data_IF_497773423745
#
_entry.id   IF_497773423745
#
_cell.length_a   1.000
_cell.length_b   1.000
_cell.length_c   1.000
_cell.angle_alpha   90.00
_cell.angle_beta   90.00
_cell.angle_gamma   90.00
#
_symmetry.space_group_name_H-M   'P 1'
#
loop_
_entity.id
_entity.type
_entity.pdbx_description
1 polymer ?
#
# COMPACT_ATOMS: atom_id res chain seq x y z
N UNK A 1 24.45 -2.96 3.82
CA UNK A 1 23.54 -1.94 4.06
C UNK A 1 22.30 -2.68 2.95
N UNK A 2 21.17 -2.80 3.10
CA UNK A 2 20.42 -3.44 2.60
C UNK A 2 19.63 -2.57 1.71
N UNK A 3 19.20 -2.65 0.61
CA UNK A 3 17.98 -2.42 -0.41
C UNK A 3 16.76 -2.34 0.16
N UNK A 4 15.96 -1.50 -0.81
CA UNK A 4 14.27 -2.07 -0.76
C UNK A 4 14.36 -3.35 -1.70
N UNK A 5 15.08 -3.59 -2.41
CA UNK A 5 15.05 -5.18 -3.18
C UNK A 5 15.04 -5.94 -2.24
N UNK A 6 15.94 -6.11 -0.96
CA UNK A 6 16.57 -7.18 0.24
C UNK A 6 15.37 -7.16 1.19
N UNK A 7 14.27 -6.66 1.06
CA UNK A 7 12.99 -6.65 2.01
C UNK A 7 12.23 -7.90 1.79
N UNK A 8 11.59 -8.08 3.25
CA UNK A 8 10.76 -9.35 3.36
C UNK A 8 9.28 -8.79 2.91
N UNK A 9 8.68 -9.47 1.78
CA UNK A 9 7.21 -9.60 1.88
C UNK A 9 6.33 -10.63 2.16
N UNK A 10 5.08 -10.98 2.72
CA UNK A 10 4.22 -11.74 2.79
C UNK A 10 4.36 -12.77 2.18
N UNK A 11 4.54 -14.07 2.11
CA UNK A 11 4.41 -14.83 1.47
C UNK A 11 3.21 -15.57 0.06
N UNK A 12 3.66 -15.88 -1.07
CA UNK A 12 2.63 -15.84 -1.78
C UNK A 12 0.93 -16.89 -1.45
N UNK A 13 1.99 -18.36 -0.68
CA UNK A 13 0.89 -19.23 -0.61
C UNK A 13 -0.34 -18.51 0.72
N UNK A 14 0.22 -17.88 1.63
CA UNK A 14 -0.46 -17.46 2.54
C UNK A 14 -1.50 -16.15 1.95
N UNK A 15 -0.82 -15.53 0.98
CA UNK A 15 -2.05 -14.49 0.54
C UNK A 15 -2.91 -15.01 -0.94
N UNK A 16 -2.78 -16.03 -1.12
CA UNK A 16 -3.53 -17.16 -1.54
C UNK A 16 -4.82 -17.32 -0.79
N UNK A 17 -4.47 -17.97 0.69
CA UNK A 17 -5.37 -18.23 1.29
C UNK A 17 -5.91 -17.66 1.70
N UNK A 18 -5.82 -16.06 2.56
CA UNK A 18 -6.08 -15.60 2.68
C UNK A 18 -7.39 -14.37 1.50
N UNK A 19 -6.65 -14.18 0.62
CA UNK A 19 -7.53 -14.11 -0.70
C UNK A 19 -8.30 -14.89 -1.03
N UNK A 20 -8.65 -16.52 -0.65
CA UNK A 20 -9.53 -17.29 -0.99
C UNK A 20 -11.05 -16.46 -0.13
N UNK A 21 -10.80 -16.29 1.06
CA UNK A 21 -11.31 -15.80 2.77
C UNK A 21 -11.88 -14.70 1.66
N UNK A 22 -11.11 -13.50 1.41
CA UNK A 22 -11.67 -11.76 1.27
C UNK A 22 -12.55 -11.93 0.13
N UNK A 23 -12.54 -13.01 -0.89
CA UNK A 23 -13.22 -13.38 -2.09
C UNK A 23 -15.10 -13.24 -1.92
N UNK A 24 -14.99 -13.78 -0.56
CA UNK A 24 -16.54 -14.23 -0.26
C UNK A 24 -17.37 -14.56 -1.85
N UNK A 25 -16.72 -15.09 -2.19
CA UNK A 25 -17.99 -15.98 -3.89
C UNK A 25 -17.67 -14.80 -4.51
N UNK A 26 -17.05 -13.88 -4.71
CA UNK A 26 -16.77 -12.77 -5.24
C UNK A 26 -15.53 -13.35 -6.37
N UNK A 27 -15.32 -13.01 -7.71
CA UNK A 27 -14.19 -13.17 -9.01
C UNK A 27 -13.32 -11.99 -8.34
N UNK A 28 -11.62 -12.09 -8.65
CA UNK A 28 -10.88 -11.54 -8.08
C UNK A 28 -11.11 -9.96 -8.82
N UNK A 29 -11.67 -9.56 -10.24
CA UNK A 29 -12.08 -8.46 -10.25
C UNK A 29 -12.88 -7.70 -9.85
N UNK A 30 -13.79 -7.90 -9.62
CA UNK A 30 -14.98 -7.68 -8.54
C UNK A 30 -14.39 -7.18 -7.33
N UNK A 31 -13.62 -8.07 -6.69
CA UNK A 31 -12.88 -7.92 -5.16
C UNK A 31 -12.43 -6.93 -5.36
N UNK A 32 -11.49 -6.69 -6.33
CA UNK A 32 -10.09 -5.53 -6.82
C UNK A 32 -11.42 -4.42 -6.89
N UNK A 33 -12.29 -4.05 -7.77
CA UNK A 33 -13.18 -3.08 -8.02
C UNK A 33 -14.01 -2.71 -6.48
N UNK A 34 -14.43 -3.29 -5.80
CA UNK A 34 -15.08 -3.18 -4.64
C UNK A 34 -14.07 -2.54 -3.45
N UNK A 35 -12.84 -3.35 -3.80
CA UNK A 35 -11.80 -2.85 -2.84
C UNK A 35 -11.50 -1.32 -3.18
N UNK A 36 -11.15 -1.06 -4.40
CA UNK A 36 -10.75 0.15 -4.66
C UNK A 36 -11.89 1.40 -4.44
N UNK A 37 -12.91 1.16 -5.04
CA UNK A 37 -14.26 1.96 -4.54
C UNK A 37 -13.69 2.21 -3.34
N UNK A 38 -13.77 1.08 -2.75
CA UNK A 38 -14.17 1.59 -0.89
C UNK A 38 -13.02 2.52 0.04
N UNK A 39 -11.59 1.98 -0.81
CA UNK A 39 -10.61 2.62 -0.61
C UNK A 39 -10.75 4.06 -0.96
N UNK A 40 -11.06 4.61 -2.05
CA UNK A 40 -11.38 5.79 -2.32
C UNK A 40 -11.79 6.38 -2.10
N UNK A 41 -13.50 6.20 -1.55
CA UNK A 41 -13.90 6.87 -0.45
C UNK A 41 -13.30 7.07 0.87
N UNK A 42 -12.47 6.36 1.59
CA UNK A 42 -11.79 6.63 2.51
C UNK A 42 -10.76 7.69 2.15
N UNK A 43 -9.89 7.37 1.21
CA UNK A 43 -8.99 8.74 0.88
C UNK A 43 -9.30 10.08 0.25
N UNK A 44 -10.70 10.17 -0.04
CA UNK A 44 -11.44 11.80 -0.54
C UNK A 44 -11.37 12.38 0.97
N UNK A 45 -11.71 11.26 1.91
CA UNK A 45 -11.73 11.90 3.17
C UNK A 45 -11.03 12.16 4.09
N UNK A 46 -10.13 11.35 4.00
CA UNK A 46 -8.68 11.49 4.47
C UNK A 46 -7.31 11.11 4.10
N UNK A 47 -6.96 11.89 2.73
CA UNK A 47 -5.90 11.37 2.36
C UNK A 47 -5.10 10.74 2.34
N UNK A 48 -4.38 11.18 4.01
CA UNK A 48 -3.41 10.86 4.52
C UNK A 48 -3.51 9.41 4.99
N UNK A 49 -4.39 8.93 4.95
CA UNK A 49 -4.77 7.53 4.88
C UNK A 49 -3.68 6.38 3.66
N UNK A 50 -3.29 6.78 2.63
CA UNK A 50 -2.50 6.35 1.87
C UNK A 50 -1.23 5.85 2.53
N UNK A 51 -0.84 6.54 3.53
CA UNK A 51 0.76 6.26 4.19
C UNK A 51 0.57 5.08 5.01
N UNK A 52 -0.66 4.76 5.32
CA UNK A 52 -0.77 3.00 5.82
C UNK A 52 -0.29 2.04 4.50
N UNK A 53 -0.73 2.16 3.97
CA UNK A 53 0.17 1.22 2.34
C UNK A 53 1.53 1.14 2.10
N UNK A 54 2.12 2.03 2.71
CA UNK A 54 3.86 2.61 2.50
C UNK A 54 4.18 1.95 1.38
N UNK A 55 4.86 0.58 1.20
CA UNK A 55 5.51 0.60 -0.06
C UNK A 55 4.29 -0.33 -1.33
N UNK A 56 3.55 -0.26 -1.01
CA UNK A 56 2.57 -0.53 -1.90
C UNK A 56 1.63 0.78 -2.35
N UNK A 57 1.96 1.55 -1.42
CA UNK A 57 1.15 2.66 -2.60
C UNK A 57 0.81 2.78 -3.80
N UNK A 58 2.58 2.77 -4.43
CA UNK A 58 2.35 2.91 -5.68
C UNK A 58 1.98 1.72 -6.53
N UNK A 59 1.29 0.35 -6.41
CA UNK A 59 0.61 -0.47 -6.89
C UNK A 59 -0.86 0.34 -7.06
N UNK A 60 -1.17 0.69 -5.85
CA UNK A 60 -2.57 0.99 -5.45
C UNK A 60 -3.07 2.15 -6.39
N UNK A 61 -2.07 2.71 -6.17
CA UNK A 61 -2.40 4.40 -6.73
C UNK A 61 -2.59 4.25 -8.78
N UNK A 62 -1.43 3.41 -8.97
CA UNK A 62 -2.08 2.37 -10.98
C UNK A 62 -3.04 2.14 -10.47
N UNK A 63 -3.52 1.40 -9.76
CA UNK A 63 -5.11 0.49 -9.88
C UNK A 63 -6.10 1.22 -9.93
N UNK A 64 -5.93 2.46 -9.31
CA UNK A 64 -6.96 3.46 -9.24
C UNK A 64 -7.28 4.54 -10.81
N UNK A 65 -5.88 4.59 -10.68
CA UNK A 65 -5.93 5.17 -11.62
C UNK A 65 -6.56 4.74 -13.31
N UNK A 66 -6.12 3.29 -13.23
CA UNK A 66 -6.52 2.61 -14.23
C UNK A 66 -8.12 2.09 -14.21
N UNK A 67 -8.91 2.79 -13.39
CA UNK A 67 -10.22 2.90 -13.34
C UNK A 67 -11.21 3.70 -13.02
N UNK A 68 -10.32 4.76 -13.98
CA UNK A 68 -10.69 6.36 -13.82
C UNK A 68 -10.56 7.11 -12.69
N UNK A 69 -9.82 6.64 -11.40
CA UNK A 69 -9.71 7.63 -10.55
C UNK A 69 -8.92 8.55 -10.30
N UNK A 70 -8.86 9.58 -10.58
CA UNK A 70 -7.34 10.61 -11.21
C UNK A 70 -7.03 11.63 -10.15
N UNK A 71 -8.38 11.29 -8.65
CA UNK A 71 -8.30 12.09 -7.99
C UNK A 71 -6.85 12.26 -6.98
N UNK A 72 -5.96 11.23 -7.01
CA UNK A 72 -4.99 11.00 -6.33
C UNK A 72 -3.28 11.40 -6.94
N UNK A 73 -3.78 12.34 -8.22
CA UNK A 73 -2.17 12.22 -8.79
C UNK A 73 -2.17 11.03 -9.72
N UNK A 74 -1.09 11.34 -10.66
CA UNK A 74 -0.86 10.63 -11.86
C UNK A 74 0.45 9.93 -11.77
N UNK A 75 1.37 10.84 -11.17
CA UNK A 75 3.00 10.22 -10.90
C UNK A 75 3.02 8.68 -10.32
N UNK A 76 3.52 8.12 -11.08
CA UNK A 76 3.85 6.79 -10.10
C UNK A 76 5.26 6.50 -9.95
N UNK A 77 5.35 6.08 -8.86
CA UNK A 77 6.93 5.26 -8.25
C UNK A 77 7.16 3.87 -9.31
N UNK A 78 7.74 3.80 -9.97
CA UNK A 78 7.91 2.24 -10.99
C UNK A 78 8.80 1.57 -10.33
N UNK A 79 9.81 2.07 -9.64
CA UNK A 79 10.74 0.98 -9.03
C UNK A 79 10.38 0.79 -7.82
N UNK A 80 9.88 1.17 -6.61
CA UNK A 80 8.71 0.60 -5.84
C UNK A 80 7.87 -0.42 -5.76
N UNK A 81 7.03 0.16 -6.84
CA UNK A 81 6.03 -0.62 -7.79
C UNK A 81 6.29 -1.96 -7.79
N UNK A 82 7.60 -2.00 -8.67
CA UNK A 82 8.38 -2.92 -9.35
C UNK A 82 8.76 -4.18 -8.05
N UNK A 83 8.99 -3.92 -6.96
CA UNK A 83 9.69 -4.18 -5.81
C UNK A 83 8.20 -5.35 -5.25
N UNK A 84 7.06 -3.69 -4.78
CA UNK A 84 6.10 -4.17 -3.69
C UNK A 84 4.64 -4.09 -4.69
N UNK A 85 4.52 -5.05 -6.11
CA UNK A 85 3.77 -5.82 -6.20
C UNK A 85 3.52 -7.19 -6.51
N UNK A 86 2.50 -7.84 -6.66
CA UNK A 86 2.26 -9.25 -7.08
C UNK A 86 1.88 -9.68 -7.97
N UNK A 87 1.96 -10.44 -8.93
CA UNK A 87 1.52 -11.04 -10.30
C UNK A 87 0.11 -10.65 -10.29
N UNK A 88 -0.35 -11.00 -9.57
CA UNK A 88 -2.54 -10.59 -9.74
C UNK A 88 -2.57 -9.02 -8.88
N UNK A 89 -3.64 -8.45 -9.29
CA UNK A 89 -3.65 -6.97 -8.17
C UNK A 89 -4.91 -7.66 -7.30
N UNK A 90 -5.31 -8.47 -7.00
CA UNK A 90 -5.58 -8.89 -5.72
C UNK A 90 -4.91 -9.17 -4.39
N UNK A 91 -4.01 -9.90 -5.03
CA UNK A 91 -3.20 -10.37 -4.41
C UNK A 91 -2.16 -9.27 -3.67
N UNK A 92 -1.83 -8.38 -5.02
CA UNK A 92 -1.37 -6.87 -4.06
C UNK A 92 -2.20 -6.34 -3.03
N UNK A 93 -3.19 -6.06 -3.48
CA UNK A 93 -4.53 -5.79 -2.54
C UNK A 93 -4.45 -6.06 -1.10
N UNK A 94 -4.32 -7.56 -0.99
CA UNK A 94 -4.28 -8.57 0.29
C UNK A 94 -3.66 -8.25 1.09
N UNK A 95 -2.16 -8.05 0.69
CA UNK A 95 -0.65 -8.05 1.16
C UNK A 95 -0.60 -6.91 1.45
N UNK A 96 -1.32 -5.28 0.82
CA UNK A 96 -1.19 -4.14 1.31
C UNK A 96 -1.99 -4.21 2.50
N UNK A 97 -3.96 -4.49 2.17
CA UNK A 97 -4.34 -4.74 3.95
C UNK A 97 -3.95 -5.02 4.79
N UNK A 98 -3.19 -5.89 4.95
CA UNK A 98 -2.59 -6.78 5.91
C UNK A 98 -1.42 -6.19 6.60
N UNK A 99 -0.78 -5.06 5.61
CA UNK A 99 0.64 -4.11 6.09
C UNK A 99 -0.08 -2.66 6.52
N UNK A 100 -1.46 -1.59 6.15
CA UNK A 100 -2.11 -1.18 6.68
C UNK A 100 -2.90 -1.49 7.67
N UNK A 101 -3.58 -2.30 8.15
CA UNK A 101 -3.45 -3.31 9.22
C UNK A 101 -2.89 -3.48 10.58
N UNK A 102 -1.52 -3.78 10.34
CA UNK A 102 -0.29 -4.28 11.57
C UNK A 102 -0.16 -2.60 11.41
N UNK A 103 -0.16 -1.40 10.14
CA UNK A 103 0.26 -0.30 10.82
C UNK A 103 -1.42 0.77 11.61
N UNK A 104 -2.14 -0.29 11.27
CA UNK A 104 -3.37 0.82 12.01
C UNK A 104 -3.36 -0.73 13.73
N UNK A 105 -3.14 -1.07 14.11
CA UNK A 105 -2.83 -2.49 15.13
C UNK A 105 -1.74 -1.63 15.45
N UNK A 106 -0.71 -1.04 15.25
CA UNK A 106 0.34 -0.22 15.98
C UNK A 106 0.30 1.39 15.83
N UNK A 107 -0.80 1.93 15.59
CA UNK A 107 -0.96 3.34 16.39
C UNK A 107 -0.17 4.31 15.05
N UNK A 108 0.22 3.49 14.00
CA UNK A 108 1.39 4.37 12.85
C UNK A 108 0.47 4.72 11.30
N UNK A 109 -0.95 4.32 11.67
CA UNK A 109 -1.68 4.70 10.13
C UNK A 109 -1.39 6.22 9.60
N UNK A 110 -0.63 7.07 10.11
CA UNK A 110 -1.18 8.23 9.41
C UNK A 110 0.82 8.48 9.28
N UNK A 111 1.82 8.03 9.49
CA UNK A 111 3.21 7.99 9.94
C UNK A 111 3.23 7.50 8.41
N UNK A 112 4.54 8.02 7.76
CA UNK A 112 5.31 8.06 6.63
C UNK A 112 5.88 7.77 6.53
N UNK A 113 6.76 7.17 7.69
CA UNK A 113 8.12 6.30 8.05
C UNK A 113 7.57 4.90 8.27
N UNK A 114 8.48 4.18 7.30
CA UNK A 114 8.33 2.58 7.56
C UNK A 114 9.65 2.13 8.12
N UNK A 115 9.39 0.76 8.61
CA UNK A 115 10.63 0.23 8.67
C UNK A 115 10.38 -1.47 8.17
N UNK A 116 10.64 -1.31 7.07
CA UNK A 116 10.57 -2.54 6.49
C UNK A 116 11.57 -3.82 6.60
N UNK A 117 11.16 -5.06 7.17
CA UNK A 117 11.84 -6.58 7.61
C UNK A 117 12.80 -6.72 6.52
N UNK A 118 14.33 -6.84 6.71
CA UNK A 118 15.48 -7.76 6.26
C UNK A 118 15.58 -8.74 6.68
N UNK A 119 16.23 -9.59 5.73
CA UNK A 119 16.70 -10.83 6.39
C UNK A 119 18.43 -10.79 7.04
N UNK A 120 18.07 -11.39 8.38
CA UNK A 120 19.39 -11.01 9.10
C UNK A 120 20.68 -11.41 8.61
N UNK A 121 21.03 -11.98 7.24
CA UNK A 121 21.97 -12.66 6.73
C UNK A 121 22.37 -11.30 5.46
N UNK A 122 21.41 -10.47 5.28
CA UNK A 122 21.54 -9.54 4.40
C UNK A 122 21.86 -8.00 5.35
N UNK A 123 21.12 -7.85 6.48
CA UNK A 123 21.45 -6.64 7.06
C UNK A 123 20.70 -6.94 8.95
N UNK A 124 21.31 -6.00 9.49
CA UNK A 124 21.01 -6.20 11.20
C UNK A 124 19.97 -5.30 11.39
N UNK A 125 19.27 -4.25 10.43
CA UNK A 125 18.53 -3.53 11.05
C UNK A 125 17.41 -3.60 9.84
N UNK A 126 16.20 -3.37 10.09
CA UNK A 126 15.13 -2.68 9.54
C UNK A 126 15.20 -1.86 7.95
N UNK A 127 14.67 -1.83 7.21
CA UNK A 127 15.46 -1.06 6.09
C UNK A 127 14.25 0.34 6.28
N UNK A 128 14.52 1.51 6.61
CA UNK A 128 13.92 2.49 6.44
C UNK A 128 13.52 3.14 5.22
N UNK A 129 12.30 3.77 5.11
CA UNK A 129 11.52 3.99 3.67
C UNK A 129 9.95 4.83 4.47
N UNK A 130 10.16 6.03 3.26
CA UNK A 130 9.45 7.06 3.81
C UNK A 130 8.31 6.77 2.02
N UNK A 131 7.06 6.62 2.74
CA UNK A 131 6.00 6.33 1.92
C UNK A 131 5.20 7.67 1.48
N UNK A 132 6.12 8.56 0.69
CA UNK A 132 5.96 10.33 0.15
C UNK A 132 5.36 10.23 -1.11
N UNK A 133 3.97 10.58 -1.42
CA UNK A 133 3.64 11.16 -2.72
C UNK A 133 3.18 12.48 -2.46
N UNK A 134 3.77 13.58 -3.05
CA UNK A 134 3.50 14.86 -3.19
C UNK A 134 2.19 15.07 -3.69
N UNK A 135 1.80 14.20 -5.04
CA UNK A 135 0.49 14.45 -5.67
C UNK A 135 -0.62 14.53 -4.13
N UNK A 136 -0.26 13.55 -3.41
CA UNK A 136 -1.41 13.00 -2.01
C UNK A 136 -1.11 13.85 -1.06
N UNK A 137 0.24 14.39 -0.81
CA UNK A 137 0.00 15.31 0.23
C UNK A 137 -0.27 16.61 0.09
N UNK A 138 -0.56 17.21 -0.64
CA UNK A 138 -1.05 18.41 -1.40
C UNK A 138 -2.48 18.51 -0.89
N UNK A 139 -2.97 17.16 -0.83
CA UNK A 139 -4.39 17.06 -0.53
C UNK A 139 -4.85 16.96 0.62
N UNK A 140 -3.62 16.79 1.27
CA UNK A 140 -3.79 16.27 2.78
C UNK A 140 -3.92 17.92 3.54
N UNK A 141 -5.29 17.97 4.16
CA UNK A 141 -5.52 19.02 4.99
C UNK A 141 -4.43 19.99 6.23
N UNK A 142 -4.16 21.22 5.72
CA UNK A 142 -2.99 21.54 6.55
C UNK A 142 -3.30 21.33 8.07
N UNK A 143 -2.24 20.70 9.09
CA UNK A 143 -2.01 20.64 10.12
C UNK A 143 -1.83 22.26 10.00
N UNK A 144 -2.90 23.59 10.63
CA UNK A 144 -2.73 24.51 10.72
C UNK A 144 -1.54 25.14 11.10
N UNK A 145 -0.58 25.93 10.37
CA UNK A 145 0.08 26.72 10.89
C UNK A 145 -0.17 27.66 11.52
N UNK A 146 -0.12 27.30 12.86
CA UNK A 146 -0.70 27.73 14.58
C UNK A 146 0.21 27.98 14.76
#
# INVERSE_FOLDING_TARGET
MATLSDTIKPNKTYLEALLRTALLGKTEDEYVDFFLKGLRGRLLKSPRLYRSYGPYWPEIKKLLLERGYGNFGRLIDRDVRKIYRFDRPALTLVAATLYSQERFNNGQIYSAWHLLPVPPDVDDADYPFESYDLEVEVLVPGEGKN
#
